data_IF_060395394754
#
_entry.id   IF_060395394754
#
_cell.length_a   1.000
_cell.length_b   1.000
_cell.length_c   1.000
_cell.angle_alpha   90.00
_cell.angle_beta   90.00
_cell.angle_gamma   90.00
#
_symmetry.space_group_name_H-M   'P 1'
#
loop_
_entity.id
_entity.type
_entity.pdbx_description
1 polymer ?
#
# COMPACT_ATOMS: atom_id res chain seq x y z
N UNK A 1 33.59 -24.98 -0.13
CA UNK A 1 32.13 -25.52 -0.46
C UNK A 1 31.15 -24.53 0.38
N UNK A 2 30.87 -23.37 -0.09
CA UNK A 2 29.37 -22.77 0.18
C UNK A 2 28.92 -22.66 1.55
N UNK A 3 29.12 -21.13 2.21
CA UNK A 3 28.42 -20.49 2.76
C UNK A 3 26.74 -20.49 2.48
N UNK A 4 26.38 -21.05 3.13
CA UNK A 4 24.88 -20.40 3.70
C UNK A 4 24.69 -19.70 4.18
N UNK A 5 23.98 -18.58 4.34
CA UNK A 5 24.30 -17.04 5.00
C UNK A 5 22.76 -17.57 5.16
N UNK A 6 22.36 -17.64 6.15
CA UNK A 6 21.14 -17.74 7.13
C UNK A 6 20.40 -15.92 6.78
N UNK A 7 19.87 -15.96 5.46
CA UNK A 7 19.18 -14.73 5.29
C UNK A 7 17.99 -14.14 6.58
N UNK A 8 17.92 -13.65 7.44
CA UNK A 8 16.95 -13.05 8.09
C UNK A 8 16.13 -12.96 7.77
N UNK A 9 14.63 -13.53 7.11
CA UNK A 9 13.74 -13.10 6.51
C UNK A 9 12.79 -12.55 7.46
N UNK A 10 12.81 -11.40 8.17
CA UNK A 10 12.10 -10.62 9.08
C UNK A 10 10.78 -10.37 8.38
N UNK A 11 10.09 -11.09 9.10
CA UNK A 11 8.35 -11.34 8.73
C UNK A 11 7.54 -10.28 9.22
N UNK A 12 7.14 -9.46 8.85
CA UNK A 12 6.40 -8.19 9.21
C UNK A 12 5.25 -8.90 9.63
N UNK A 13 5.18 -8.44 10.99
CA UNK A 13 4.12 -8.88 11.66
C UNK A 13 3.23 -8.07 11.07
N UNK A 14 1.73 -8.50 10.44
CA UNK A 14 0.62 -8.67 10.27
C UNK A 14 -0.52 -8.38 11.47
N UNK A 15 -0.36 -7.27 12.04
CA UNK A 15 -1.09 -6.96 12.76
C UNK A 15 -3.12 -6.84 12.57
N UNK A 16 -3.54 -8.33 12.82
CA UNK A 16 -4.94 -8.82 12.30
C UNK A 16 -6.16 -7.96 13.43
N UNK A 17 -6.82 -7.46 13.02
CA UNK A 17 -7.80 -6.82 14.40
C UNK A 17 -8.08 -5.22 14.24
N UNK A 18 -7.43 -5.14 12.92
CA UNK A 18 -7.99 -3.21 12.95
C UNK A 18 -9.20 -3.21 11.79
N UNK A 19 -10.06 -2.34 11.27
CA UNK A 19 -11.16 -1.80 10.84
C UNK A 19 -10.41 -2.13 9.27
N UNK A 20 -11.22 -3.03 8.47
CA UNK A 20 -10.37 -3.34 6.66
C UNK A 20 -10.49 -2.17 6.39
N UNK A 21 -9.15 -1.40 6.18
CA UNK A 21 -9.18 -0.36 5.43
C UNK A 21 -9.04 -0.54 3.58
N UNK A 22 -9.45 0.19 3.15
CA UNK A 22 -9.32 -0.06 1.18
C UNK A 22 -8.96 1.30 1.12
N UNK A 23 -8.78 0.80 -0.40
CA UNK A 23 -8.14 2.29 -0.86
C UNK A 23 -8.92 2.85 -1.48
N UNK A 24 -9.38 4.68 -1.53
CA UNK A 24 -10.71 4.94 -2.22
C UNK A 24 -10.98 4.80 -3.31
N UNK A 25 -9.39 4.53 -4.14
CA UNK A 25 -9.25 4.85 -5.73
C UNK A 25 -9.54 3.37 -6.80
N UNK A 26 -8.60 2.46 -5.74
CA UNK A 26 -8.46 1.20 -6.44
C UNK A 26 -9.32 -0.12 -5.28
N UNK A 27 -10.07 0.31 -4.81
CA UNK A 27 -10.64 -0.94 -3.53
C UNK A 27 -9.40 -2.00 -3.37
N UNK A 28 -8.40 -1.97 -3.55
CA UNK A 28 -7.62 -3.12 -2.36
C UNK A 28 -7.09 -2.71 -0.93
N UNK A 29 -7.48 -3.92 -0.35
CA UNK A 29 -7.57 -4.10 0.77
C UNK A 29 -5.86 -4.54 0.85
N UNK A 30 -4.82 -4.82 0.44
CA UNK A 30 -3.41 -5.26 0.80
C UNK A 30 -2.88 -4.49 -0.16
N UNK A 31 -2.35 -3.36 0.62
CA UNK A 31 -0.69 -2.54 0.72
C UNK A 31 0.55 -2.54 1.48
N UNK A 32 1.70 -1.97 0.99
CA UNK A 32 3.12 -2.32 1.83
C UNK A 32 2.64 -0.91 2.99
N UNK A 33 2.36 0.50 2.47
CA UNK A 33 1.90 1.49 2.87
C UNK A 33 0.63 2.21 2.46
N UNK A 34 -0.18 2.58 3.65
CA UNK A 34 -1.65 3.37 3.42
C UNK A 34 -1.23 4.55 3.44
N UNK A 35 -1.13 5.03 2.55
CA UNK A 35 -1.59 6.90 2.18
C UNK A 35 -2.77 7.48 2.87
N UNK A 36 -2.55 8.74 3.48
CA UNK A 36 -3.67 9.53 3.48
C UNK A 36 -4.06 10.41 2.62
N UNK A 37 -5.08 10.98 2.14
CA UNK A 37 -5.51 12.19 0.89
C UNK A 37 -4.69 13.16 1.68
N UNK A 38 -4.65 14.62 1.06
CA UNK A 38 -4.30 15.83 1.73
C UNK A 38 -5.20 16.82 2.27
N UNK A 39 -6.32 15.91 2.01
CA UNK A 39 -7.83 16.43 3.04
C UNK A 39 -7.63 15.81 4.66
N UNK A 40 -7.03 14.06 4.34
CA UNK A 40 -7.47 13.30 5.54
C UNK A 40 -8.55 12.69 5.40
N UNK A 41 -9.88 12.91 4.32
CA UNK A 41 -11.08 12.03 4.68
C UNK A 41 -10.49 10.37 3.95
N UNK A 42 -9.70 10.36 2.71
CA UNK A 42 -9.63 8.88 2.24
C UNK A 42 -8.44 8.36 2.67
N UNK A 43 -8.45 6.81 2.36
CA UNK A 43 -7.11 6.35 2.12
C UNK A 43 -6.72 5.80 1.22
N UNK A 44 -5.71 6.02 0.81
CA UNK A 44 -5.11 5.51 -0.62
C UNK A 44 -4.17 4.45 -0.31
N UNK A 45 -4.13 3.56 -1.34
CA UNK A 45 -2.63 2.33 -1.15
C UNK A 45 -1.29 3.21 -1.76
N UNK A 46 -0.79 2.49 -1.78
CA UNK A 46 0.87 3.42 -1.92
C UNK A 46 0.54 3.51 -3.72
N UNK A 47 0.44 2.85 -4.38
CA UNK A 47 0.16 3.50 -5.88
C UNK A 47 -0.61 4.32 -5.80
N UNK A 48 -1.65 4.47 -5.72
CA UNK A 48 -2.90 5.47 -5.76
C UNK A 48 -2.82 6.71 -5.18
N UNK A 49 -1.56 7.11 -3.83
CA UNK A 49 -0.88 7.89 -3.58
C UNK A 49 0.06 8.58 -4.04
N UNK A 50 1.05 7.88 -4.44
CA UNK A 50 2.24 8.08 -5.17
C UNK A 50 1.56 8.97 -6.15
N UNK A 51 0.71 8.09 -7.28
CA UNK A 51 0.51 8.69 -8.70
C UNK A 51 -0.73 10.45 -8.15
N UNK A 52 -1.19 9.83 -7.25
CA UNK A 52 -1.92 11.53 -6.65
C UNK A 52 -1.20 12.56 -6.61
N UNK A 53 0.44 12.33 -5.81
CA UNK A 53 1.05 13.64 -5.25
C UNK A 53 1.70 14.11 -6.54
N UNK A 54 1.60 13.27 -7.27
CA UNK A 54 2.50 13.60 -8.77
C UNK A 54 1.75 14.13 -10.17
N UNK A 55 0.80 13.67 -10.32
CA UNK A 55 -0.45 13.50 -11.57
C UNK A 55 -1.37 14.35 -10.56
N UNK A 56 -1.72 14.75 -9.73
CA UNK A 56 -2.78 15.50 -9.11
C UNK A 56 -4.23 14.76 -10.17
N UNK A 57 -4.05 13.39 -10.27
CA UNK A 57 -4.77 12.87 -10.55
C UNK A 57 -5.41 11.39 -9.97
N UNK A 58 -6.59 11.12 -10.11
CA UNK A 58 -6.38 9.87 -9.92
C UNK A 58 -6.07 8.32 -10.59
N UNK A 59 -5.63 7.46 -10.08
CA UNK A 59 -5.17 6.71 -11.27
C UNK A 59 -5.96 5.45 -11.71
N UNK A 60 -6.03 5.69 -13.68
CA UNK A 60 -7.02 5.21 -13.69
C UNK A 60 -6.57 3.32 -13.80
N UNK A 61 -7.83 2.93 -13.18
CA UNK A 61 -8.11 1.61 -13.10
C UNK A 61 -8.38 0.47 -14.18
N UNK A 62 -8.34 0.79 -15.50
CA UNK A 62 -8.20 0.10 -16.07
C UNK A 62 -7.00 -0.63 -17.00
N UNK A 63 -6.10 -0.87 -15.94
CA UNK A 63 -4.90 -1.49 -15.66
C UNK A 63 -4.41 -2.11 -14.70
N UNK A 64 -5.63 -2.70 -13.82
CA UNK A 64 -5.15 -3.37 -12.68
C UNK A 64 -5.08 -4.99 -12.82
#
# INVERSE_FOLDING_TARGET
MIVPEVSTKVEKKKKEGGRKITCYNCHTDTTPLWRRTPDRLHSLCNACGLYYKQYKTHRPLNLQ
#
